data_IF_747282787560
#
_entry.id   IF_747282787560
#
_cell.length_a   1.000
_cell.length_b   1.000
_cell.length_c   1.000
_cell.angle_alpha   90.00
_cell.angle_beta   90.00
_cell.angle_gamma   90.00
#
_symmetry.space_group_name_H-M   'P 1'
#
loop_
_entity.id
_entity.type
_entity.pdbx_description
1 polymer ?
#
# COMPACT_ATOMS: atom_id res chain seq x y z
N UNK A 1 9.53 1.00 27.18
CA UNK A 1 9.27 2.45 26.89
C UNK A 1 8.89 3.07 25.26
N UNK A 2 9.70 2.52 24.09
CA UNK A 2 9.87 3.21 22.97
C UNK A 2 8.21 3.27 22.06
N UNK A 3 7.88 1.76 22.34
CA UNK A 3 6.24 1.85 21.80
C UNK A 3 5.78 2.91 22.74
N UNK A 4 5.36 2.94 23.46
CA UNK A 4 4.42 3.87 24.42
C UNK A 4 4.78 5.83 24.16
N UNK A 5 6.34 5.84 24.31
CA UNK A 5 6.70 6.92 23.44
C UNK A 5 6.04 7.50 22.21
N UNK A 6 5.98 6.61 20.79
CA UNK A 6 5.42 6.54 19.79
C UNK A 6 4.05 7.00 19.79
N UNK A 7 2.95 6.01 20.53
CA UNK A 7 1.54 6.44 20.36
C UNK A 7 1.70 7.39 21.20
N UNK A 8 1.74 8.10 21.79
CA UNK A 8 1.88 9.31 22.72
C UNK A 8 2.23 10.48 22.11
N UNK A 9 3.00 10.50 20.79
CA UNK A 9 3.17 11.60 19.94
C UNK A 9 2.53 12.38 19.29
N UNK A 10 1.99 13.19 19.28
CA UNK A 10 0.56 14.11 19.00
C UNK A 10 1.19 14.29 17.07
N UNK A 11 2.70 14.49 17.08
CA UNK A 11 3.18 15.14 15.42
C UNK A 11 2.77 13.98 15.09
N UNK A 12 3.31 12.58 15.29
CA UNK A 12 2.90 11.10 14.94
C UNK A 12 1.51 11.10 14.67
N UNK A 13 0.93 10.95 15.59
CA UNK A 13 -0.56 10.73 15.18
C UNK A 13 -1.28 11.37 14.40
N UNK A 14 -1.02 13.31 14.61
CA UNK A 14 -1.89 13.90 13.72
C UNK A 14 -1.56 13.46 12.21
N UNK A 15 -0.12 13.19 11.91
CA UNK A 15 0.41 12.97 10.11
C UNK A 15 -0.30 11.54 9.81
N UNK A 16 -0.25 10.54 10.65
CA UNK A 16 -0.78 9.26 10.54
C UNK A 16 -2.00 9.28 10.12
N UNK A 17 -2.95 9.79 11.31
CA UNK A 17 -4.79 10.07 10.99
C UNK A 17 -5.26 11.19 9.77
N UNK A 18 -4.06 12.00 9.09
CA UNK A 18 -4.19 12.62 8.16
C UNK A 18 -4.10 12.14 6.85
N UNK A 19 -3.55 10.50 6.69
CA UNK A 19 -3.91 9.47 5.72
C UNK A 19 -4.60 8.31 5.87
N UNK A 20 -5.36 8.74 6.78
CA UNK A 20 -6.88 7.34 7.41
C UNK A 20 -7.89 7.81 5.92
N UNK A 21 -8.45 6.85 5.95
CA UNK A 21 -10.04 6.80 4.66
C UNK A 21 -10.84 7.48 5.78
N UNK A 22 -11.82 8.74 4.44
CA UNK A 22 -12.68 8.91 5.31
C UNK A 22 -14.12 7.61 6.16
N UNK A 23 -14.09 8.37 7.26
CA UNK A 23 -15.14 7.20 7.77
C UNK A 23 -16.56 8.04 7.49
N UNK A 24 -17.21 7.27 7.25
CA UNK A 24 -18.77 7.77 6.63
C UNK A 24 -20.01 7.80 7.83
N UNK A 25 -19.54 6.91 8.31
CA UNK A 25 -20.60 6.91 9.74
C UNK A 25 -19.84 6.42 11.66
N UNK A 26 -19.96 6.95 12.53
CA UNK A 26 -19.50 6.23 13.51
C UNK A 26 -20.45 5.23 14.38
N UNK A 27 -20.14 3.92 13.75
CA UNK A 27 -20.90 2.40 13.65
C UNK A 27 -19.82 2.38 15.06
N UNK A 28 -20.61 2.51 16.43
CA UNK A 28 -20.92 2.05 17.74
C UNK A 28 -19.95 0.70 17.92
N UNK A 29 -18.52 0.73 17.97
CA UNK A 29 -17.27 -0.22 18.18
C UNK A 29 -17.24 -1.62 18.94
N UNK A 30 -19.06 -2.09 19.10
CA UNK A 30 -18.99 -3.40 19.77
C UNK A 30 -19.07 -4.85 19.31
N UNK A 31 -19.49 -4.70 17.99
CA UNK A 31 -19.36 -6.12 17.22
C UNK A 31 -18.11 -6.12 16.86
N UNK A 32 -16.63 -7.07 16.51
CA UNK A 32 -15.86 -6.96 15.94
C UNK A 32 -16.17 -7.52 14.85
N UNK A 33 -15.74 -6.86 14.02
CA UNK A 33 -16.75 -7.36 12.54
C UNK A 33 -14.98 -8.67 12.41
N UNK A 34 -15.52 -9.72 12.73
CA UNK A 34 -14.85 -11.10 13.26
C UNK A 34 -14.62 -11.88 11.14
N UNK A 35 -13.95 -10.52 10.30
CA UNK A 35 -13.23 -11.22 9.30
C UNK A 35 -12.46 -10.07 8.50
N UNK A 36 -12.01 -8.58 9.35
CA UNK A 36 -10.88 -7.85 9.03
C UNK A 36 -9.67 -8.29 9.07
N UNK A 37 -9.02 -8.21 7.84
CA UNK A 37 -7.55 -9.01 7.68
C UNK A 37 -7.09 -7.93 8.48
N UNK A 38 -6.14 -8.07 9.98
CA UNK A 38 -5.18 -7.80 10.58
C UNK A 38 -3.91 -7.46 9.92
N UNK A 39 -3.74 -7.08 9.00
CA UNK A 39 -1.69 -6.39 8.56
C UNK A 39 -1.42 -6.34 9.94
N UNK A 40 -0.07 -7.35 9.78
CA UNK A 40 1.25 -7.17 10.97
C UNK A 40 2.23 -6.22 9.95
N UNK A 41 2.85 -6.01 10.40
CA UNK A 41 4.01 -4.81 9.47
C UNK A 41 5.20 -5.23 10.00
N UNK A 42 6.36 -5.78 9.77
CA UNK A 42 7.45 -6.43 9.66
C UNK A 42 8.56 -5.82 8.94
N UNK A 43 9.66 -5.43 9.73
CA UNK A 43 10.62 -4.32 8.85
C UNK A 43 12.10 -5.07 8.96
N UNK A 44 12.87 -4.95 7.41
CA UNK A 44 14.54 -5.14 7.85
C UNK A 44 14.73 -4.60 7.52
N UNK A 45 16.55 -4.60 8.19
CA UNK A 45 17.58 -3.30 8.34
C UNK A 45 18.65 -4.10 8.38
N UNK A 46 19.44 -3.37 7.44
CA UNK A 46 21.20 -3.39 7.79
C UNK A 46 21.64 -2.85 8.74
N UNK A 47 22.22 -2.98 9.77
CA UNK A 47 22.60 -2.49 10.95
C UNK A 47 23.75 -3.01 11.27
N UNK A 48 25.43 -1.86 10.74
CA UNK A 48 26.44 -2.60 11.34
C UNK A 48 26.62 -3.34 10.62
N UNK A 49 26.34 -4.28 9.25
CA UNK A 49 27.28 -5.16 9.01
C UNK A 49 26.04 -6.49 8.99
N UNK A 50 25.15 -6.28 10.03
CA UNK A 50 24.59 -7.28 10.06
C UNK A 50 22.95 -7.31 10.09
N UNK A 51 22.00 -8.17 9.67
CA UNK A 51 20.67 -8.20 9.22
C UNK A 51 19.97 -9.00 10.12
N UNK A 52 18.95 -7.33 10.47
CA UNK A 52 17.91 -7.18 11.45
C UNK A 52 16.48 -7.11 11.12
N UNK A 53 15.52 -8.20 11.64
CA UNK A 53 14.23 -7.96 11.43
C UNK A 53 13.79 -7.48 12.82
N UNK A 54 12.49 -6.34 12.70
CA UNK A 54 12.01 -5.55 13.37
C UNK A 54 10.35 -5.70 13.23
N UNK A 55 10.29 -6.60 14.43
CA UNK A 55 8.78 -6.96 14.47
C UNK A 55 8.14 -6.73 16.07
N UNK A 56 7.44 -5.51 15.86
CA UNK A 56 6.52 -4.77 17.19
C UNK A 56 5.58 -5.82 17.60
N UNK A 57 5.55 -7.01 17.79
CA UNK A 57 5.12 -8.20 18.19
C UNK A 57 6.22 -9.22 19.25
N UNK A 58 7.00 -9.42 18.57
CA UNK A 58 8.15 -9.57 19.49
C UNK A 58 8.81 -8.58 20.27
N UNK A 59 9.55 -9.42 21.28
CA UNK A 59 9.94 -8.91 22.42
C UNK A 59 11.68 -7.99 22.13
N UNK A 60 11.77 -8.28 21.12
CA UNK A 60 13.05 -7.33 20.89
C UNK A 60 13.34 -7.88 19.01
N UNK A 61 14.43 -6.80 18.44
CA UNK A 61 15.36 -6.94 17.34
C UNK A 61 15.49 -8.89 17.03
N UNK A 62 15.37 -9.58 15.67
CA UNK A 62 15.61 -10.82 15.94
C UNK A 62 17.00 -10.46 14.69
N UNK A 63 18.39 -11.02 15.14
CA UNK A 63 19.37 -10.91 14.68
C UNK A 63 19.33 -12.48 13.10
N UNK A 64 19.68 -11.81 11.85
CA UNK A 64 20.02 -12.65 11.02
C UNK A 64 21.19 -12.94 10.38
N UNK A 65 22.41 -12.83 11.06
CA UNK A 65 23.81 -12.63 11.26
C UNK A 65 24.57 -11.58 10.45
N UNK A 66 25.65 -11.64 9.84
CA UNK A 66 26.49 -10.49 9.44
C UNK A 66 26.31 -10.79 8.00
N UNK A 67 26.38 -9.52 7.05
CA UNK A 67 26.20 -9.20 5.81
C UNK A 67 27.68 -9.63 5.27
N UNK A 68 27.53 -10.56 4.19
CA UNK A 68 28.41 -10.66 3.77
C UNK A 68 29.63 -9.24 2.56
N UNK A 69 30.80 -9.11 3.15
CA UNK A 69 31.47 -7.63 2.57
C UNK A 69 30.93 -7.38 1.02
N UNK A 70 31.19 -8.55 0.32
CA UNK A 70 30.98 -8.07 -1.21
C UNK A 70 29.40 -8.35 -1.61
N UNK A 71 28.64 -7.80 -0.98
CA UNK A 71 27.16 -8.70 -1.27
C UNK A 71 26.14 -7.48 -0.99
N UNK A 72 25.43 -7.40 -1.79
CA UNK A 72 23.96 -6.65 -1.37
C UNK A 72 23.26 -7.71 -0.39
N UNK A 73 23.04 -6.10 0.96
CA UNK A 73 21.86 -6.68 2.09
C UNK A 73 20.83 -7.55 1.73
N UNK A 74 20.13 -6.86 0.20
CA UNK A 74 19.16 -7.17 -0.42
C UNK A 74 19.19 -8.70 -1.07
N UNK A 75 20.52 -9.44 -1.26
CA UNK A 75 20.58 -11.14 -1.46
C UNK A 75 20.50 -11.62 -0.30
N UNK A 76 20.36 -10.97 0.81
CA UNK A 76 20.70 -11.86 2.25
C UNK A 76 19.32 -11.70 2.72
N UNK A 77 18.48 -10.29 3.10
CA UNK A 77 16.99 -10.40 3.05
C UNK A 77 15.73 -11.34 2.56
N UNK A 78 16.18 -11.48 0.61
CA UNK A 78 15.46 -12.33 -0.29
C UNK A 78 15.21 -13.23 -0.05
N UNK A 79 15.86 -14.11 0.52
CA UNK A 79 15.54 -15.58 0.96
C UNK A 79 14.39 -15.78 2.10
N UNK A 80 14.86 -15.04 3.24
CA UNK A 80 14.13 -14.87 3.95
C UNK A 80 12.36 -14.21 3.73
N UNK A 81 12.40 -13.32 3.12
CA UNK A 81 11.21 -12.75 2.16
C UNK A 81 10.63 -13.71 1.44
N UNK A 82 11.19 -14.61 0.89
CA UNK A 82 10.31 -15.22 -0.03
C UNK A 82 9.70 -16.42 1.02
N UNK A 83 10.52 -16.79 1.69
CA UNK A 83 10.28 -18.11 3.02
C UNK A 83 8.66 -17.72 3.34
N UNK A 84 8.83 -16.18 4.03
CA UNK A 84 7.55 -15.37 4.38
C UNK A 84 6.61 -15.65 3.58
N UNK A 85 6.70 -14.95 2.27
CA UNK A 85 5.33 -15.17 1.32
C UNK A 85 4.87 -16.62 1.22
N UNK A 86 5.56 -17.48 0.99
CA UNK A 86 5.21 -18.81 0.75
C UNK A 86 4.41 -19.23 2.16
N UNK A 87 4.16 -18.82 2.95
CA UNK A 87 3.39 -19.06 4.20
C UNK A 87 1.85 -18.19 4.15
N UNK A 88 2.28 -17.05 3.11
CA UNK A 88 1.44 -16.60 3.11
C UNK A 88 0.07 -17.16 1.60
N UNK A 89 -0.53 -18.24 2.06
CA UNK A 89 -1.59 -19.11 1.34
C UNK A 89 -2.69 -18.06 0.58
N UNK A 90 -2.92 -17.17 0.80
CA UNK A 90 -3.74 -15.86 0.34
C UNK A 90 -3.63 -14.93 -0.46
N UNK A 91 -2.53 -15.32 -0.87
CA UNK A 91 -1.45 -13.89 -1.57
C UNK A 91 -1.70 -12.83 -0.98
N UNK A 92 -2.54 -12.24 0.21
CA UNK A 92 -2.42 -10.79 0.96
C UNK A 92 -1.42 -10.55 1.67
N UNK A 93 -0.36 -10.23 0.86
CA UNK A 93 0.68 -9.66 1.33
C UNK A 93 1.16 -8.27 0.76
N UNK A 94 2.07 -7.47 1.34
CA UNK A 94 2.75 -6.24 0.58
C UNK A 94 3.92 -6.03 1.07
N UNK A 95 5.08 -5.85 -0.15
CA UNK A 95 6.39 -5.11 0.10
C UNK A 95 6.41 -3.96 -0.29
N UNK A 96 7.19 -2.93 0.70
CA UNK A 96 7.25 -1.85 0.30
C UNK A 96 9.05 -2.07 0.77
N UNK A 97 9.50 -0.63 0.00
CA UNK A 97 11.45 -0.58 0.70
C UNK A 97 11.42 1.05 0.49
N UNK A 98 11.60 1.01 1.73
CA UNK A 98 12.24 2.69 1.74
C UNK A 98 13.93 3.00 1.07
N UNK A 99 13.50 3.96 -0.02
CA UNK A 99 14.41 4.58 -0.76
C UNK A 99 14.47 5.90 -0.81
N UNK A 100 16.00 6.35 -1.06
CA UNK A 100 15.92 7.46 -1.66
C UNK A 100 15.17 8.60 -2.06
N UNK A 101 14.83 9.55 -1.96
CA UNK A 101 13.92 10.37 -3.08
C UNK A 101 14.05 10.67 -4.48
N UNK A 102 14.17 9.77 -5.38
CA UNK A 102 14.89 9.33 -6.54
C UNK A 102 14.42 10.87 -7.48
N UNK A 103 13.68 11.72 -7.20
CA UNK A 103 13.50 12.96 -8.40
C UNK A 103 14.35 13.77 -7.68
N UNK A 104 14.92 13.85 -6.27
CA UNK A 104 15.88 14.84 -5.95
C UNK A 104 17.06 14.37 -6.55
N UNK A 105 17.34 12.74 -6.59
CA UNK A 105 18.62 12.18 -7.28
C UNK A 105 18.85 12.72 -8.88
N UNK A 106 17.80 12.39 -9.29
CA UNK A 106 17.83 12.67 -10.93
C UNK A 106 18.23 13.72 -11.33
N UNK A 107 17.60 15.03 -10.18
CA UNK A 107 17.60 16.49 -10.89
C UNK A 107 18.79 16.81 -10.02
N UNK A 108 19.62 16.49 -8.52
CA UNK A 108 20.97 16.49 -8.43
C UNK A 108 21.81 16.23 -9.79
N UNK A 109 21.93 15.02 -10.40
CA UNK A 109 22.33 14.31 -11.49
C UNK A 109 22.36 15.05 -12.44
N UNK A 110 21.32 15.40 -13.21
CA UNK A 110 21.11 16.53 -14.07
C UNK A 110 21.91 18.05 -13.72
N UNK A 111 21.55 18.66 -12.87
CA UNK A 111 22.57 19.67 -12.48
C UNK A 111 24.03 19.40 -12.52
N UNK A 112 24.92 18.77 -11.66
CA UNK A 112 26.08 18.44 -11.96
C UNK A 112 26.49 18.19 -13.69
N UNK A 113 25.81 17.71 -14.42
CA UNK A 113 26.46 17.55 -15.74
C UNK A 113 26.18 18.54 -16.73
N UNK A 114 25.05 19.74 -15.83
CA UNK A 114 25.53 20.80 -16.16
C UNK A 114 26.28 22.05 -16.00
N UNK A 115 27.05 21.79 -15.11
CA UNK A 115 28.33 22.60 -14.47
C UNK A 115 29.06 21.84 -15.03
N UNK A 116 29.62 20.42 -15.23
CA UNK A 116 30.49 19.67 -15.83
C UNK A 116 30.53 20.20 -17.23
N UNK A 117 31.79 20.92 -18.13
CA UNK A 117 31.64 21.04 -19.41
C UNK A 117 32.04 19.96 -20.02
N UNK A 118 31.84 18.82 -19.51
CA UNK A 118 32.08 17.28 -20.33
C UNK A 118 30.95 16.77 -20.60
N UNK A 119 30.68 16.38 -22.25
CA UNK A 119 29.40 16.30 -22.99
C UNK A 119 29.16 15.24 -22.38
N UNK A 120 28.28 14.92 -21.44
CA UNK A 120 27.45 14.04 -21.00
C UNK A 120 27.00 13.27 -22.08
N UNK A 121 26.78 11.85 -22.38
CA UNK A 121 25.42 11.15 -23.39
C UNK A 121 24.59 11.97 -24.09
N UNK A 122 24.05 12.66 -24.83
CA UNK A 122 22.70 13.40 -25.26
C UNK A 122 21.18 12.01 -25.15
N UNK A 123 22.02 11.23 -25.07
CA UNK A 123 20.96 9.80 -24.59
C UNK A 123 20.57 10.12 -22.97
N UNK A 124 22.09 10.05 -22.42
CA UNK A 124 21.44 9.74 -20.48
C UNK A 124 21.02 11.02 -20.34
N UNK A 125 21.20 12.54 -20.58
CA UNK A 125 20.76 13.45 -20.70
C UNK A 125 18.45 13.51 -20.44
N UNK A 126 18.72 12.55 -21.72
CA UNK A 126 17.40 12.37 -22.27
C UNK A 126 16.35 11.04 -21.46
N UNK A 127 17.64 10.48 -21.00
CA UNK A 127 16.78 9.27 -19.40
C UNK A 127 16.57 9.75 -18.55
N UNK A 128 17.70 10.78 -18.23
CA UNK A 128 17.32 11.45 -16.92
C UNK A 128 15.85 12.48 -17.02
N UNK A 129 15.77 13.26 -17.69
CA UNK A 129 15.16 13.83 -18.11
C UNK A 129 13.00 13.36 -18.38
N UNK A 130 13.38 12.06 -18.76
CA UNK A 130 12.16 10.93 -18.55
C UNK A 130 11.61 10.62 -17.73
N UNK A 131 12.83 10.02 -16.77
CA UNK A 131 12.57 10.04 -15.58
C UNK A 131 12.07 10.49 -14.43
N UNK A 132 12.82 12.44 -14.57
CA UNK A 132 12.27 13.23 -13.52
C UNK A 132 10.93 13.37 -13.81
N UNK A 133 10.23 13.14 -15.56
CA UNK A 133 8.69 13.34 -15.26
C UNK A 133 8.28 12.10 -15.12
N UNK A 134 8.14 10.54 -14.87
CA UNK A 134 7.76 10.02 -14.59
C UNK A 134 7.63 10.03 -13.02
N UNK A 135 8.29 10.29 -12.28
CA UNK A 135 8.19 10.81 -10.88
C UNK A 135 7.56 11.83 -10.47
N UNK A 136 7.84 12.53 -11.05
CA UNK A 136 6.53 14.16 -11.02
C UNK A 136 5.18 13.49 -11.53
N UNK A 137 4.93 12.80 -12.23
CA UNK A 137 3.58 12.03 -12.78
C UNK A 137 2.87 11.14 -11.65
N UNK A 138 4.29 10.57 -11.35
CA UNK A 138 3.73 9.39 -9.93
C UNK A 138 3.22 10.32 -8.49
N UNK A 139 4.16 11.42 -8.22
CA UNK A 139 3.57 12.36 -7.22
C UNK A 139 2.33 12.92 -7.25
N UNK A 140 2.24 13.18 -8.36
CA UNK A 140 0.49 13.75 -8.67
C UNK A 140 -0.81 13.30 -9.01
N UNK A 141 -0.08 11.62 -9.24
CA UNK A 141 -1.51 10.31 -9.15
C UNK A 141 -1.49 10.24 -7.58
N UNK A 142 -0.36 10.16 -6.89
CA UNK A 142 -0.47 9.85 -5.38
C UNK A 142 -1.31 10.23 -4.26
N UNK A 143 -1.04 12.18 -4.89
CA UNK A 143 -1.70 13.41 -4.74
C UNK A 143 -2.99 13.08 -5.00
N UNK A 144 -3.54 12.79 -5.93
CA UNK A 144 -4.97 13.13 -6.59
C UNK A 144 -5.50 11.02 -6.04
N UNK A 145 -4.49 10.24 -5.70
CA UNK A 145 -5.01 9.43 -4.90
C UNK A 145 -5.48 9.99 -3.46
N UNK A 146 -4.37 10.44 -3.07
CA UNK A 146 -5.28 10.88 -1.58
C UNK A 146 -6.24 11.56 -1.52
N UNK A 147 -6.38 12.30 -2.05
CA UNK A 147 -7.65 13.43 -2.01
C UNK A 147 -8.72 12.40 -2.14
N UNK A 148 -8.94 11.59 -2.62
CA UNK A 148 -10.10 10.70 -3.14
C UNK A 148 -9.93 9.92 -1.84
N UNK A 149 -9.34 9.19 -1.28
CA UNK A 149 -9.62 8.68 -0.14
C UNK A 149 -9.79 9.42 1.26
N UNK A 150 -9.39 10.23 1.18
CA UNK A 150 -10.06 11.74 1.99
C UNK A 150 -11.45 12.14 1.72
N UNK A 151 -11.78 12.10 0.48
CA UNK A 151 -13.02 12.71 -0.27
C UNK A 151 -14.39 12.12 0.87
N UNK A 152 -15.22 12.90 1.13
CA UNK A 152 -16.78 12.57 2.08
C UNK A 152 -17.38 12.75 0.62
N UNK A 153 -17.78 10.82 0.13
CA UNK A 153 -18.57 11.14 -1.10
C UNK A 153 -20.20 10.72 -0.33
N UNK A 154 -20.52 10.93 0.63
CA UNK A 154 -22.08 11.14 0.93
C UNK A 154 -22.88 11.71 0.38
N UNK A 155 -22.83 13.20 0.59
CA UNK A 155 -23.22 14.17 -0.31
C UNK A 155 -23.65 13.90 -1.61
N UNK A 156 -22.70 13.47 -2.74
CA UNK A 156 -22.34 13.00 -4.02
C UNK A 156 -23.26 11.77 -4.44
N UNK A 157 -23.24 10.76 -3.79
CA UNK A 157 -23.86 9.59 -3.56
C UNK A 157 -25.63 10.17 -3.37
N UNK A 158 -25.98 10.54 -2.22
CA UNK A 158 -27.25 11.33 -1.80
C UNK A 158 -27.67 11.96 -3.15
N UNK A 159 -27.34 12.55 -3.61
CA UNK A 159 -27.44 13.65 -4.68
C UNK A 159 -28.08 12.83 -6.66
N UNK A 160 -26.64 12.24 -6.26
CA UNK A 160 -27.17 10.93 -6.65
C UNK A 160 -28.20 10.28 -7.33
N UNK A 161 -28.49 9.99 -6.65
CA UNK A 161 -29.83 9.02 -5.58
C UNK A 161 -31.35 9.79 -6.47
N UNK A 162 -30.70 10.85 -5.60
CA UNK A 162 -32.49 11.82 -5.67
C UNK A 162 -32.55 12.28 -7.66
N UNK A 163 -31.20 12.62 -8.05
CA UNK A 163 -31.62 13.12 -9.73
C UNK A 163 -32.15 11.37 -10.34
N UNK A 164 -31.51 10.21 -9.78
CA UNK A 164 -31.87 9.32 -10.51
C UNK A 164 -33.54 8.95 -10.41
N UNK A 165 -33.80 8.88 -9.03
CA UNK A 165 -35.38 8.58 -8.94
C UNK A 165 -35.76 9.96 -9.37
N UNK A 166 -36.01 10.82 -9.48
CA UNK A 166 -36.59 11.89 -10.34
C UNK A 166 -36.50 11.55 -11.85
N UNK A 167 -35.48 11.24 -12.46
CA UNK A 167 -35.92 10.95 -13.85
C UNK A 167 -36.39 9.13 -14.04
N UNK A 168 -36.53 8.54 -13.14
CA UNK A 168 -37.67 7.18 -12.74
C UNK A 168 -36.60 6.25 -12.72
N UNK A 169 -35.13 6.64 -13.36
CA UNK A 169 -34.12 5.34 -13.78
C UNK A 169 -34.08 4.73 -12.28
N UNK A 170 -33.92 4.79 -11.20
CA UNK A 170 -34.04 4.17 -9.71
C UNK A 170 -34.20 3.03 -9.86
N UNK A 171 -35.52 2.79 -10.05
CA UNK A 171 -35.93 1.28 -10.15
C UNK A 171 -35.47 0.40 -10.94
N UNK A 172 -35.60 0.22 -12.01
CA UNK A 172 -35.30 -0.29 -13.13
C UNK A 172 -33.56 -0.33 -13.26
N UNK A 173 -32.57 0.28 -12.61
CA UNK A 173 -31.02 0.30 -12.35
C UNK A 173 -30.86 -0.79 -11.01
N UNK A 174 -32.11 -0.76 -10.16
CA UNK A 174 -31.81 -1.07 -8.90
C UNK A 174 -32.40 -3.00 -9.27
N UNK A 175 -33.11 -3.24 -9.94
CA UNK A 175 -33.83 -4.42 -10.17
C UNK A 175 -32.80 -5.24 -11.22
N UNK A 176 -32.18 -4.44 -12.27
CA UNK A 176 -31.10 -4.77 -12.97
C UNK A 176 -29.75 -5.16 -12.06
N UNK A 177 -29.41 -4.86 -11.35
CA UNK A 177 -28.44 -4.84 -10.17
C UNK A 177 -28.90 -6.22 -9.56
N UNK A 178 -30.29 -6.24 -8.83
CA UNK A 178 -30.51 -7.27 -8.47
C UNK A 178 -30.46 -8.64 -9.35
N UNK A 179 -30.56 -8.66 -10.03
CA UNK A 179 -30.88 -9.65 -11.60
C UNK A 179 -29.20 -10.22 -11.56
N UNK A 180 -28.37 -9.18 -11.65
CA UNK A 180 -26.89 -9.83 -12.05
C UNK A 180 -26.27 -10.01 -10.57
N UNK A 181 -26.57 -9.49 -9.16
CA UNK A 181 -25.94 -10.37 -8.08
C UNK A 181 -27.10 -11.70 -7.51
N UNK A 182 -27.98 -11.91 -8.28
CA UNK A 182 -28.63 -13.18 -8.15
C UNK A 182 -27.50 -14.55 -9.29
N UNK A 183 -27.46 -13.99 -10.08
CA UNK A 183 -26.81 -14.70 -11.20
C UNK A 183 -25.54 -14.77 -10.62
N UNK A 184 -24.53 -14.14 -9.99
CA UNK A 184 -23.37 -13.74 -9.87
C UNK A 184 -23.54 -15.00 -8.48
N UNK A 185 -24.50 -14.93 -7.70
CA UNK A 185 -24.68 -15.71 -6.27
C UNK A 185 -24.65 -17.55 -6.39
N UNK A 186 -25.74 -17.28 -7.82
CA UNK A 186 -25.86 -18.75 -8.74
C UNK A 186 -24.31 -19.55 -9.16
N UNK A 187 -23.76 -18.62 -9.47
CA UNK A 187 -22.57 -19.41 -10.20
C UNK A 187 -21.47 -19.56 -8.85
N UNK A 188 -21.42 -18.94 -8.09
CA UNK A 188 -20.66 -19.60 -7.04
C UNK A 188 -20.83 -20.14 -5.67
N UNK A 189 -22.09 -21.04 -6.35
CA UNK A 189 -22.55 -21.87 -5.36
C UNK A 189 -22.10 -23.09 -5.46
N UNK A 190 -22.20 -23.95 -6.52
CA UNK A 190 -21.18 -25.49 -6.84
C UNK A 190 -19.65 -25.47 -6.33
N UNK A 191 -18.97 -24.44 -5.90
CA UNK A 191 -17.71 -24.26 -5.52
C UNK A 191 -17.81 -25.00 -3.88
N UNK A 192 -19.04 -24.61 -3.13
CA UNK A 192 -18.36 -24.66 -1.60
C UNK A 192 -18.69 -26.06 -1.63
N UNK A 193 -19.59 -27.09 -1.99
CA UNK A 193 -19.60 -28.36 -1.65
C UNK A 193 -18.72 -29.44 -2.21
N UNK A 194 -17.08 -28.85 -2.95
CA UNK A 194 -16.11 -30.00 -2.91
C UNK A 194 -15.09 -30.00 -1.94
N UNK A 195 -15.49 -29.26 -1.14
CA UNK A 195 -14.34 -29.55 -0.09
C UNK A 195 -14.55 -30.67 1.17
N UNK A 196 -13.74 -31.38 1.28
CA UNK A 196 -14.13 -32.55 2.01
C UNK A 196 -15.12 -33.91 1.78
N UNK A 197 -14.24 -34.79 1.64
CA UNK A 197 -14.42 -36.08 1.44
C UNK A 197 -12.55 -36.85 1.22
N UNK A 198 -11.94 -36.74 2.23
CA UNK A 198 -10.75 -37.10 1.89
C UNK A 198 -10.80 -38.69 3.03
N UNK A 199 -10.43 -39.80 2.56
CA UNK A 199 -10.58 -40.87 3.29
C UNK A 199 -9.19 -41.27 4.20
#
# INVERSE_FOLDING_TARGET
MKGTAISNSDQIRVVHNSFSNYQLFEFDERAPKSNEDVYHFVSYLPINGTLYELDGLKPGPIDHGKLPENSSWIDSVRPLLMKRMEKCVDGKFNIMAVVPNRLAMYENQLAQFKMDSGEPSTAYIAELKSNIANEKKKIAAYRAENIRRRHNYLPLIVELLKVLGESGQLVSLVEKAQKIALERSALNAPNAAKKVKFA
#
